data_IF_003532226583
#
_entry.id   IF_003532226583
#
_cell.length_a   1.000
_cell.length_b   1.000
_cell.length_c   1.000
_cell.angle_alpha   90.00
_cell.angle_beta   90.00
_cell.angle_gamma   90.00
#
_symmetry.space_group_name_H-M   'P 1'
#
loop_
_entity.id
_entity.type
_entity.pdbx_description
1 polymer ?
#
# COMPACT_ATOMS: atom_id res chain seq x y z
N UNK A 1 9.36 -29.40 -8.30
CA UNK A 1 8.64 -28.17 -8.76
C UNK A 1 9.27 -27.30 -9.89
N UNK A 2 7.66 -26.85 -10.67
CA UNK A 2 8.11 -26.47 -11.83
C UNK A 2 9.35 -25.28 -11.54
N UNK A 3 9.24 -24.88 -13.15
CA UNK A 3 10.11 -23.27 -13.05
C UNK A 3 9.01 -21.95 -12.68
N UNK A 4 7.63 -22.32 -12.86
CA UNK A 4 6.50 -21.38 -12.40
C UNK A 4 6.46 -21.47 -10.86
N UNK A 5 6.31 -22.53 -10.33
CA UNK A 5 6.28 -22.60 -8.87
C UNK A 5 7.38 -21.77 -8.20
N UNK A 6 8.82 -21.73 -8.70
CA UNK A 6 9.42 -21.25 -7.99
C UNK A 6 9.51 -19.50 -8.28
N UNK A 7 8.95 -19.14 -9.36
CA UNK A 7 9.04 -17.85 -10.04
C UNK A 7 7.77 -17.27 -8.60
N UNK A 8 6.40 -18.19 -8.60
CA UNK A 8 5.22 -17.92 -8.12
C UNK A 8 5.89 -17.45 -6.02
N UNK A 9 6.85 -18.68 -5.93
CA UNK A 9 7.30 -18.40 -4.56
C UNK A 9 8.24 -17.53 -4.40
N UNK A 10 9.10 -16.99 -5.41
CA UNK A 10 9.88 -16.24 -5.15
C UNK A 10 9.15 -14.62 -5.28
N UNK A 11 8.39 -14.19 -6.07
CA UNK A 11 7.31 -13.13 -6.15
C UNK A 11 6.22 -13.22 -4.67
N UNK A 12 6.18 -13.97 -4.21
CA UNK A 12 5.60 -14.29 -3.13
C UNK A 12 6.37 -14.10 -1.52
N UNK A 13 7.20 -14.74 -1.95
CA UNK A 13 8.52 -14.15 -0.59
C UNK A 13 8.72 -12.73 -0.79
N UNK A 14 9.24 -12.08 -1.89
CA UNK A 14 9.38 -10.53 -2.01
C UNK A 14 8.13 -9.86 -1.62
N UNK A 15 7.29 -10.15 -1.81
CA UNK A 15 5.82 -9.35 -1.28
C UNK A 15 5.78 -9.86 0.44
N UNK A 16 6.37 -10.65 0.95
CA UNK A 16 6.13 -10.66 2.27
C UNK A 16 6.82 -9.51 2.82
N UNK A 17 8.46 -9.90 2.05
CA UNK A 17 9.59 -8.83 2.63
C UNK A 17 8.87 -7.81 2.49
N UNK A 18 8.40 -6.80 1.58
CA UNK A 18 7.70 -5.71 1.67
C UNK A 18 6.88 -5.46 2.94
N UNK A 19 5.56 -6.52 2.51
CA UNK A 19 5.04 -6.35 3.72
C UNK A 19 5.62 -6.15 5.19
N UNK A 20 5.95 -7.08 5.45
CA UNK A 20 7.31 -6.97 6.95
C UNK A 20 8.22 -5.71 7.05
N UNK A 21 8.62 -5.53 5.90
CA UNK A 21 9.54 -4.26 6.06
C UNK A 21 8.66 -2.92 6.26
N UNK A 22 7.27 -3.01 5.42
CA UNK A 22 6.59 -1.72 6.02
C UNK A 22 6.12 -1.86 7.50
N UNK A 23 5.65 -2.92 8.00
CA UNK A 23 4.96 -2.86 9.13
C UNK A 23 5.94 -2.37 10.30
N UNK A 24 7.36 -2.77 9.51
CA UNK A 24 8.06 -2.44 10.65
C UNK A 24 8.59 -0.96 10.79
N UNK A 25 8.81 -0.47 9.56
CA UNK A 25 9.09 0.67 9.62
C UNK A 25 7.65 1.76 9.75
N UNK A 26 6.51 1.06 9.67
CA UNK A 26 5.23 1.50 10.14
C UNK A 26 5.50 1.94 11.86
N UNK A 27 5.69 0.60 12.42
CA UNK A 27 5.94 1.20 13.80
C UNK A 27 7.25 1.81 14.47
N UNK A 28 8.36 2.21 13.68
CA UNK A 28 9.46 2.72 14.03
C UNK A 28 9.04 4.15 13.61
N UNK A 29 8.27 4.36 12.73
CA UNK A 29 8.29 6.09 11.84
C UNK A 29 7.91 7.25 13.09
N UNK A 30 8.45 8.10 13.29
CA UNK A 30 8.26 9.10 13.78
C UNK A 30 6.98 9.94 14.07
N UNK A 31 6.26 9.77 12.89
CA UNK A 31 5.06 11.24 12.46
C UNK A 31 3.96 10.31 11.79
N UNK A 32 2.87 11.21 12.00
CA UNK A 32 1.75 10.45 11.39
C UNK A 32 2.28 10.53 10.18
N UNK A 33 2.68 11.69 9.12
CA UNK A 33 2.87 11.81 8.04
C UNK A 33 3.49 10.65 6.84
N UNK A 34 4.78 10.34 7.97
CA UNK A 34 5.79 9.65 7.26
C UNK A 34 4.93 7.89 7.28
N UNK A 35 4.06 7.88 8.27
CA UNK A 35 3.30 6.53 8.24
C UNK A 35 2.52 6.38 7.45
N UNK A 36 1.62 7.50 7.11
CA UNK A 36 0.70 7.30 5.32
C UNK A 36 1.54 7.52 3.99
N UNK A 37 2.85 8.15 4.43
CA UNK A 37 3.87 7.64 2.98
C UNK A 37 4.32 6.27 2.94
N UNK A 38 4.83 5.85 4.31
CA UNK A 38 4.99 4.26 4.18
C UNK A 38 4.07 3.25 3.21
N UNK A 39 2.70 4.03 3.84
CA UNK A 39 1.56 2.45 3.17
C UNK A 39 1.68 2.41 1.62
N UNK A 40 2.26 3.50 0.87
CA UNK A 40 1.87 3.27 -0.79
C UNK A 40 2.97 1.46 -0.94
N UNK A 41 4.00 1.73 0.03
CA UNK A 41 5.11 0.57 -0.36
C UNK A 41 3.68 -0.80 -0.92
N UNK A 42 2.75 -0.82 0.23
CA UNK A 42 1.74 -2.25 0.65
C UNK A 42 0.89 -1.75 -0.73
N UNK A 43 0.62 -0.71 -1.50
CA UNK A 43 -0.79 -0.74 -1.98
C UNK A 43 -0.30 -0.72 -3.94
N UNK A 44 1.48 -0.23 -4.06
CA UNK A 44 1.58 -0.21 -4.96
C UNK A 44 2.63 -1.29 -6.03
N UNK A 45 3.52 -1.47 -4.67
CA UNK A 45 4.62 -2.87 -4.98
C UNK A 45 3.97 -4.61 -4.66
N UNK A 46 3.37 -4.53 -3.07
CA UNK A 46 3.30 -6.00 -2.85
C UNK A 46 2.33 -6.47 -3.14
N UNK A 47 0.87 -5.44 -3.64
CA UNK A 47 -0.47 -5.93 -3.56
C UNK A 47 -0.49 -6.32 -5.59
N UNK A 48 0.36 -5.28 -6.24
CA UNK A 48 0.32 -5.89 -7.44
C UNK A 48 1.55 -7.26 -7.95
N UNK A 49 2.52 -7.57 -7.28
CA UNK A 49 3.40 -8.54 -7.16
C UNK A 49 2.44 -9.71 -6.49
N UNK A 50 1.36 -9.39 -5.50
CA UNK A 50 1.00 -10.88 -5.40
C UNK A 50 -0.38 -11.37 -6.38
N UNK A 51 -0.72 -9.89 -6.97
CA UNK A 51 -1.84 -10.32 -8.12
C UNK A 51 -1.23 -11.18 -9.39
N UNK A 52 0.20 -10.86 -10.03
CA UNK A 52 0.80 -11.36 -10.30
C UNK A 52 0.95 -12.57 -10.31
N UNK A 53 1.26 -12.92 -9.31
CA UNK A 53 2.18 -14.91 -8.69
C UNK A 53 0.73 -15.06 -8.86
N UNK A 54 -0.73 -14.34 -8.30
CA UNK A 54 -1.63 -15.14 -8.46
C UNK A 54 -2.43 -15.86 -9.61
N UNK A 55 -2.29 -15.00 -11.07
CA UNK A 55 -2.13 -15.28 -11.83
C UNK A 55 -0.97 -16.41 -12.78
N UNK A 56 0.31 -16.44 -13.00
CA UNK A 56 0.90 -17.11 -12.75
C UNK A 56 1.11 -18.46 -11.99
N UNK A 57 0.48 -18.83 -11.35
CA UNK A 57 -0.42 -20.14 -10.68
C UNK A 57 -1.51 -20.35 -11.18
N UNK A 58 -2.54 -19.32 -11.50
CA UNK A 58 -3.83 -19.51 -11.62
C UNK A 58 -3.32 -20.45 -13.16
N UNK A 59 -2.68 -19.98 -14.54
CA UNK A 59 -2.37 -20.30 -15.42
C UNK A 59 -1.53 -21.22 -15.54
N UNK A 60 -1.32 -21.95 -14.89
CA UNK A 60 -0.49 -23.52 -14.35
C UNK A 60 -1.01 -24.25 -14.58
N UNK A 61 -2.21 -24.01 -13.74
CA UNK A 61 -3.18 -25.08 -12.79
C UNK A 61 -4.51 -25.31 -14.15
N UNK A 62 -4.94 -23.96 -14.62
CA UNK A 62 -6.36 -24.37 -15.16
C UNK A 62 -6.15 -23.57 -16.80
N UNK A 63 -4.67 -23.75 -16.79
CA UNK A 63 -4.51 -22.98 -18.31
C UNK A 63 -5.17 -21.08 -18.13
N UNK A 64 -4.86 -20.42 -19.52
CA UNK A 64 -5.29 -19.29 -20.00
C UNK A 64 -7.03 -18.46 -19.56
N UNK A 65 -7.39 -17.86 -18.46
CA UNK A 65 -8.19 -17.40 -18.15
C UNK A 65 -8.59 -16.22 -18.29
N UNK A 66 -9.30 -15.59 -19.45
CA UNK A 66 -9.70 -13.79 -19.87
C UNK A 66 -10.29 -13.11 -18.44
N UNK A 67 -11.62 -14.27 -17.71
CA UNK A 67 -11.72 -13.37 -17.03
C UNK A 67 -10.83 -12.86 -15.22
N UNK A 68 -10.43 -14.10 -15.07
CA UNK A 68 -9.11 -13.83 -14.11
C UNK A 68 -7.93 -12.66 -14.27
N UNK A 69 -7.68 -12.60 -15.38
CA UNK A 69 -6.70 -11.50 -16.33
C UNK A 69 -7.84 -9.67 -16.16
N UNK A 70 -8.78 -9.95 -16.69
CA UNK A 70 -9.68 -8.84 -16.80
C UNK A 70 -9.70 -8.30 -15.09
N UNK A 71 -10.27 -9.04 -14.02
CA UNK A 71 -10.17 -9.04 -12.84
C UNK A 71 -9.20 -9.02 -12.25
N UNK A 72 -7.86 -9.02 -12.35
CA UNK A 72 -6.50 -8.68 -11.96
C UNK A 72 -6.55 -7.38 -12.23
N UNK A 73 -6.31 -6.85 -13.41
CA UNK A 73 -6.40 -5.48 -13.71
C UNK A 73 -7.33 -4.87 -13.19
N UNK A 74 -8.40 -4.62 -12.51
CA UNK A 74 -9.45 -4.23 -11.87
C UNK A 74 -9.31 -4.06 -10.88
N UNK A 75 -8.63 -5.30 -10.04
CA UNK A 75 -8.15 -5.54 -8.68
C UNK A 75 -7.43 -4.55 -8.73
N UNK A 76 -5.97 -4.03 -9.58
CA UNK A 76 -5.10 -3.28 -9.31
C UNK A 76 -5.44 -1.56 -9.58
N UNK A 77 -5.52 -1.50 -10.41
CA UNK A 77 -6.88 -0.10 -10.60
C UNK A 77 -7.45 0.84 -9.47
N UNK A 78 -8.38 -0.65 -8.74
CA UNK A 78 -9.20 -0.08 -7.60
C UNK A 78 -8.39 -0.37 -6.97
N UNK A 79 -7.62 -0.90 -6.34
CA UNK A 79 -6.60 -0.57 -5.00
C UNK A 79 -5.83 0.75 -5.78
N UNK A 80 -5.20 1.59 -6.45
CA UNK A 80 -4.78 2.18 -6.71
C UNK A 80 -5.49 3.41 -6.81
N UNK A 81 -6.48 3.55 -7.32
CA UNK A 81 -7.36 4.79 -6.98
C UNK A 81 -8.00 5.30 -5.89
N UNK A 82 -8.32 3.96 -4.90
CA UNK A 82 -8.90 4.07 -3.48
C UNK A 82 -7.68 4.40 -2.38
N UNK A 83 -6.02 4.09 -2.60
CA UNK A 83 -5.38 3.90 -2.01
C UNK A 83 -4.59 5.48 -2.45
N UNK A 84 -5.05 5.81 -3.66
CA UNK A 84 -4.17 7.84 -3.73
C UNK A 84 -5.69 8.48 -3.01
N UNK A 85 -6.95 8.41 -3.19
CA UNK A 85 -7.52 8.81 -2.72
C UNK A 85 -7.41 9.10 -0.82
N UNK A 86 -7.47 7.85 -0.65
CA UNK A 86 -6.96 7.49 0.70
C UNK A 86 -6.02 8.34 1.69
N UNK A 87 -5.10 8.23 0.91
CA UNK A 87 -3.78 9.04 1.30
C UNK A 87 -3.90 10.89 0.98
N UNK A 88 -4.38 10.77 0.57
CA UNK A 88 -4.62 12.35 0.42
C UNK A 88 -5.69 12.70 1.17
N UNK A 89 -6.73 11.96 1.24
CA UNK A 89 -7.78 12.69 2.43
C UNK A 89 -6.98 12.94 4.18
N UNK A 90 -6.19 11.43 4.15
CA UNK A 90 -5.37 11.62 5.49
C UNK A 90 -3.93 12.39 5.47
N UNK A 91 -3.52 12.71 4.73
CA UNK A 91 -2.82 13.80 4.35
C UNK A 91 -3.07 15.31 5.50
N UNK A 92 -4.61 15.48 4.34
CA UNK A 92 -5.36 16.92 4.60
C UNK A 92 -6.00 16.58 6.27
N UNK A 93 -5.94 15.36 6.64
CA UNK A 93 -6.29 15.58 8.25
C UNK A 93 -5.33 15.45 9.42
N UNK A 94 -4.35 14.94 8.89
CA UNK A 94 -2.71 15.37 9.47
C UNK A 94 -2.43 16.44 9.35
N UNK A 95 -2.59 17.16 8.42
CA UNK A 95 -1.92 18.80 8.41
C UNK A 95 -2.73 19.56 8.93
N UNK A 96 -4.72 19.55 9.37
CA UNK A 96 -5.53 20.20 9.35
C UNK A 96 -5.23 19.83 10.83
N UNK A 97 -4.49 18.99 11.87
CA UNK A 97 -4.34 19.13 12.99
C UNK A 97 -3.01 19.47 13.80
N UNK A 98 -2.05 19.23 12.82
CA UNK A 98 -0.60 19.61 13.29
C UNK A 98 -0.31 21.10 12.93
N UNK A 99 -1.09 22.06 12.26
CA UNK A 99 -0.98 22.97 12.17
C UNK A 99 -1.72 23.74 13.09
N UNK A 100 -2.86 23.37 13.20
CA UNK A 100 -3.69 24.10 14.42
C UNK A 100 -2.69 24.36 15.78
N UNK A 101 -2.45 22.79 16.30
CA UNK A 101 -1.05 23.03 17.65
C UNK A 101 -0.03 24.06 17.41
N UNK A 102 0.64 24.37 16.40
CA UNK A 102 1.74 25.61 16.48
C UNK A 102 0.80 26.78 16.86
N UNK A 103 0.05 27.22 16.74
CA UNK A 103 -0.88 28.35 16.64
C UNK A 103 -0.65 28.94 18.13
N UNK A 104 0.21 29.87 18.73
CA UNK A 104 0.02 30.29 19.50
C UNK A 104 -1.21 30.71 20.48
N UNK A 105 -1.52 30.68 21.72
CA UNK A 105 -3.10 30.88 21.83
C UNK A 105 -2.73 32.23 21.85
N UNK A 106 -3.37 32.67 21.55
CA UNK A 106 -3.58 34.44 21.60
C UNK A 106 -3.17 34.57 22.51
N UNK A 107 -2.14 35.20 23.06
CA UNK A 107 -1.57 35.94 24.16
C UNK A 107 -2.96 36.98 25.05
N UNK A 108 -3.46 36.42 25.79
CA UNK A 108 -4.81 37.44 26.68
C UNK A 108 -4.18 38.51 26.68
N UNK A 109 -5.06 39.46 25.58
CA UNK A 109 -4.70 40.81 25.37
C UNK A 109 -4.81 41.50 26.94
N UNK A 110 -4.12 41.68 27.40
CA UNK A 110 -4.27 42.30 28.84
C UNK A 110 -4.48 44.03 28.38
N UNK A 111 -5.49 44.43 28.82
CA UNK A 111 -6.11 45.57 29.02
C UNK A 111 -6.19 46.56 27.76
#
# INVERSE_FOLDING_TARGET
>A
MTIAEIIVTVLVVLATICVVATTILQLRAPDALTRVNLLGTLVVIAFPILIVAKLIRSWTTTGFDLNDFIRAIIAVLAVWIVGSVASFIMGRSIYGVTVSDKTPLAQPRNR
#
